data_IF_033682232447
#
_entry.id   IF_033682232447
#
_cell.length_a   1.000
_cell.length_b   1.000
_cell.length_c   1.000
_cell.angle_alpha   90.00
_cell.angle_beta   90.00
_cell.angle_gamma   90.00
#
_symmetry.space_group_name_H-M   'P 1'
#
loop_
_entity.id
_entity.type
_entity.pdbx_description
1 polymer ?
#
# COMPACT_ATOMS: atom_id res chain seq x y z
N UNK A 1 17.95 -2.79 2.14
CA UNK A 1 18.17 -3.74 1.10
C UNK A 1 17.68 -2.84 0.08
N UNK A 2 18.68 -2.95 -0.85
CA UNK A 2 18.48 -2.22 -2.53
C UNK A 2 17.21 -3.50 -3.02
N UNK A 3 15.95 -3.09 -3.40
CA UNK A 3 15.15 -3.13 -4.33
C UNK A 3 15.36 -3.28 -5.61
N UNK A 4 15.13 -4.19 -6.74
CA UNK A 4 15.82 -3.43 -8.23
C UNK A 4 14.94 -2.58 -8.87
N UNK A 5 13.40 -2.63 -8.09
CA UNK A 5 12.46 -2.15 -8.96
C UNK A 5 12.64 -0.18 -8.62
N UNK A 6 12.65 0.04 -10.21
CA UNK A 6 12.81 1.28 -10.31
C UNK A 6 11.59 2.75 -9.90
N UNK A 7 10.46 1.82 -10.09
CA UNK A 7 9.50 3.02 -9.77
C UNK A 7 9.34 2.39 -7.83
N UNK A 8 9.16 4.00 -7.03
CA UNK A 8 9.07 3.45 -5.45
C UNK A 8 8.38 5.06 -5.63
N UNK A 9 6.80 4.82 -5.05
CA UNK A 9 5.91 6.14 -5.36
C UNK A 9 5.60 6.41 -3.91
N UNK A 10 6.47 6.87 -2.58
CA UNK A 10 6.23 6.82 -1.52
C UNK A 10 4.68 7.82 -1.11
N UNK A 11 3.98 7.54 -0.59
CA UNK A 11 2.70 7.65 0.08
C UNK A 11 2.03 7.50 1.06
N UNK A 12 1.00 8.67 1.31
CA UNK A 12 0.48 7.95 2.93
C UNK A 12 -0.79 7.01 2.49
N UNK A 13 -0.88 6.16 3.25
CA UNK A 13 -2.33 5.03 2.63
C UNK A 13 -3.41 6.40 3.46
N UNK A 14 -4.16 5.96 2.37
CA UNK A 14 -5.92 6.90 2.90
C UNK A 14 -6.74 5.97 3.01
N UNK A 15 -6.85 4.44 2.55
CA UNK A 15 -7.88 3.40 3.13
C UNK A 15 -7.23 2.12 2.51
N UNK A 16 -7.48 1.15 4.01
CA UNK A 16 -7.11 0.05 3.64
C UNK A 16 -8.63 -0.90 3.79
N UNK A 17 -8.99 -1.74 3.00
CA UNK A 17 -9.96 -2.64 2.56
C UNK A 17 -9.53 -4.25 2.76
N UNK A 18 -9.96 -4.92 3.31
CA UNK A 18 -9.37 -6.43 3.55
C UNK A 18 -10.49 -7.24 2.98
N UNK A 19 -10.80 -7.87 2.46
CA UNK A 19 -11.48 -9.38 1.75
C UNK A 19 -10.76 -10.46 2.77
N UNK A 20 -11.49 -11.76 2.02
CA UNK A 20 -10.68 -13.00 2.86
C UNK A 20 -9.45 -13.03 2.09
N UNK A 21 -9.22 -13.28 0.55
CA UNK A 21 -7.52 -13.36 0.26
C UNK A 21 -6.93 -12.33 -0.20
N UNK A 22 -7.70 -11.03 -0.66
CA UNK A 22 -6.70 -9.67 -0.68
C UNK A 22 -7.33 -8.79 0.00
N UNK A 23 -6.15 -7.46 -0.11
CA UNK A 23 -6.75 -6.17 0.64
C UNK A 23 -5.88 -5.40 -0.65
N UNK A 24 -7.47 -4.21 -0.47
CA UNK A 24 -7.37 -3.44 -1.62
C UNK A 24 -6.45 -2.35 -0.62
N UNK A 25 -5.88 -1.57 -0.75
CA UNK A 25 -4.85 -0.28 -0.47
C UNK A 25 -4.65 0.71 -1.44
N UNK A 26 -5.47 1.62 -0.97
CA UNK A 26 -5.27 3.21 -1.43
C UNK A 26 -4.10 4.10 -0.90
N UNK A 27 -3.64 4.89 -1.14
CA UNK A 27 -2.21 5.70 -1.57
C UNK A 27 -2.30 7.24 -1.59
N UNK A 28 -2.27 8.10 -1.16
CA UNK A 28 -1.77 9.58 -1.87
C UNK A 28 -0.16 9.61 -2.41
N UNK A 29 -0.08 9.57 -3.12
CA UNK A 29 1.08 9.88 -3.68
C UNK A 29 1.45 10.83 -4.96
N UNK A 30 2.05 11.91 -3.94
CA UNK A 30 1.81 13.29 -4.58
C UNK A 30 0.84 13.73 -4.63
N UNK A 31 0.16 14.08 -5.83
CA UNK A 31 -1.44 14.73 -5.88
C UNK A 31 -1.85 13.92 -6.75
N UNK A 32 -1.49 12.73 -6.77
CA UNK A 32 -2.32 11.24 -7.55
C UNK A 32 -2.68 10.12 -6.12
N UNK A 33 -3.99 9.66 -6.81
CA UNK A 33 -4.06 8.46 -5.76
C UNK A 33 -3.69 6.71 -6.74
N UNK A 34 -2.83 6.18 -5.93
CA UNK A 34 -2.55 4.85 -5.88
C UNK A 34 -3.42 4.30 -5.41
N UNK A 35 -3.65 2.54 -6.31
CA UNK A 35 -4.94 2.09 -6.04
C UNK A 35 -4.01 0.53 -6.04
N UNK A 36 -3.18 -0.34 -5.22
CA UNK A 36 -2.95 -1.58 -4.88
C UNK A 36 -3.72 -2.76 -4.42
N UNK A 37 -3.40 -3.96 -4.94
CA UNK A 37 -4.31 -5.14 -5.05
C UNK A 37 -3.28 -5.73 -4.31
N UNK A 38 -2.82 -6.17 -3.25
CA UNK A 38 -1.77 -6.97 -2.24
C UNK A 38 -2.90 -8.41 -1.75
N UNK A 39 -1.96 -9.52 -1.34
CA UNK A 39 -2.08 -10.47 -0.25
C UNK A 39 -2.99 -9.83 0.77
N UNK A 40 -4.26 -10.34 1.50
CA UNK A 40 -4.78 -9.47 3.44
C UNK A 40 -3.61 -10.37 3.73
N UNK A 41 -2.44 -11.37 3.51
CA UNK A 41 -1.52 -11.63 4.65
C UNK A 41 -0.15 -10.56 4.78
N UNK A 42 -0.15 -10.11 3.22
CA UNK A 42 1.10 -9.16 3.44
C UNK A 42 0.50 -7.32 4.03
N UNK A 43 -0.68 -7.54 3.73
CA UNK A 43 -1.29 -6.40 4.47
C UNK A 43 -1.24 -5.97 5.73
N UNK A 44 -1.70 -7.74 6.20
CA UNK A 44 -1.80 -7.74 7.96
C UNK A 44 -0.11 -7.56 8.27
N UNK A 45 0.36 -8.30 7.81
CA UNK A 45 1.87 -8.30 8.31
C UNK A 45 2.85 -6.89 8.12
N UNK A 46 2.65 -6.46 7.23
CA UNK A 46 3.32 -5.03 7.07
C UNK A 46 2.35 -3.69 8.18
N UNK A 47 1.67 -4.63 8.67
CA UNK A 47 0.64 -3.59 9.68
C UNK A 47 0.23 -2.22 8.93
N UNK A 48 -0.26 -2.99 7.26
CA UNK A 48 -0.99 -1.71 6.76
C UNK A 48 -2.59 -0.81 7.14
N UNK A 49 -2.36 0.27 7.25
CA UNK A 49 -3.41 0.87 7.74
C UNK A 49 -3.84 2.39 7.70
N UNK A 50 -5.12 3.25 7.05
CA UNK A 50 -4.95 4.94 7.26
C UNK A 50 -4.10 5.60 7.75
N UNK A 51 -3.45 6.55 7.45
CA UNK A 51 -2.16 7.65 7.98
C UNK A 51 -0.76 7.02 8.03
N UNK A 52 -0.68 5.84 7.48
CA UNK A 52 0.68 5.30 7.49
C UNK A 52 1.39 5.45 6.38
N UNK A 53 2.65 5.70 6.61
CA UNK A 53 3.67 6.04 5.49
C UNK A 53 3.64 4.77 4.63
N UNK A 54 3.97 4.48 3.66
CA UNK A 54 4.56 3.25 2.39
C UNK A 54 4.64 3.89 1.22
N UNK A 55 5.63 3.20 0.29
CA UNK A 55 5.81 3.03 -0.83
C UNK A 55 5.69 2.03 -1.90
N UNK A 56 4.74 2.27 -2.83
CA UNK A 56 4.40 1.70 -3.94
C UNK A 56 5.60 1.18 -4.67
#
# INVERSE_FOLDING_TARGET
MQLSTRNRLPGTITEVVKGEAAAKVTLQVGDNHLVALITRESADELGLEPGKQATA
#
